data_IF_445130165602
#
_entry.id   IF_445130165602
#
_cell.length_a   1.000
_cell.length_b   1.000
_cell.length_c   1.000
_cell.angle_alpha   90.00
_cell.angle_beta   90.00
_cell.angle_gamma   90.00
#
_symmetry.space_group_name_H-M   'P 1'
#
loop_
_entity.id
_entity.type
_entity.pdbx_description
1 polymer ?
#
# COMPACT_ATOMS: atom_id res chain seq x y z
N UNK A 1 -10.76 4.69 -21.46
CA UNK A 1 -9.80 5.70 -20.56
C UNK A 1 -8.60 5.48 -20.54
N UNK A 2 -7.70 6.43 -21.13
CA UNK A 2 -6.15 6.02 -21.32
C UNK A 2 -5.45 6.27 -19.69
N UNK A 3 -5.31 5.10 -18.85
CA UNK A 3 -4.74 5.74 -17.72
C UNK A 3 -2.99 6.25 -17.95
N UNK A 4 -3.16 7.72 -17.38
CA UNK A 4 -1.98 8.22 -17.51
C UNK A 4 -0.85 7.82 -16.80
N UNK A 5 0.51 8.04 -17.43
CA UNK A 5 1.70 7.20 -16.58
C UNK A 5 2.10 8.89 -15.95
N UNK A 6 2.70 8.21 -14.83
CA UNK A 6 3.24 9.23 -13.98
C UNK A 6 4.60 9.35 -14.19
N UNK A 7 6.09 10.02 -14.56
CA UNK A 7 7.34 10.15 -14.93
C UNK A 7 7.34 10.44 -13.19
N UNK A 8 8.48 8.92 -12.71
CA UNK A 8 8.80 8.73 -12.00
C UNK A 8 10.15 9.52 -11.48
N UNK A 9 10.51 9.95 -10.04
CA UNK A 9 11.78 10.74 -9.59
C UNK A 9 12.16 9.27 -9.06
N UNK A 10 13.14 9.29 -9.58
CA UNK A 10 14.00 8.49 -9.61
C UNK A 10 15.74 8.48 -8.52
N UNK A 11 15.80 7.88 -7.34
CA UNK A 11 16.43 8.06 -6.24
C UNK A 11 17.68 7.41 -6.66
N UNK A 12 19.17 7.16 -6.50
CA UNK A 12 20.18 6.42 -6.57
C UNK A 12 20.40 6.46 -5.24
N UNK A 13 20.36 5.01 -4.60
CA UNK A 13 20.98 5.01 -2.91
C UNK A 13 22.86 4.63 -3.38
N UNK A 14 23.05 4.30 -2.05
CA UNK A 14 24.48 4.10 -1.69
C UNK A 14 24.66 2.55 -2.49
N UNK A 15 24.02 1.81 -1.90
CA UNK A 15 24.18 0.62 -2.61
C UNK A 15 24.03 0.15 -3.93
N UNK A 16 24.01 0.98 -4.79
CA UNK A 16 23.76 0.73 -6.42
C UNK A 16 22.15 0.62 -6.65
N UNK A 17 21.44 0.29 -5.82
CA UNK A 17 19.66 0.41 -6.24
C UNK A 17 18.94 1.65 -6.24
N UNK A 18 18.11 1.71 -7.24
CA UNK A 18 17.34 2.79 -7.74
C UNK A 18 16.05 2.80 -6.80
N UNK A 19 15.27 3.80 -6.60
CA UNK A 19 13.97 4.20 -5.17
C UNK A 19 13.37 4.59 -6.83
N UNK A 20 12.14 4.33 -7.13
CA UNK A 20 11.12 5.28 -8.13
C UNK A 20 10.05 5.81 -7.01
N UNK A 21 10.38 7.39 -7.40
CA UNK A 21 9.23 7.89 -6.32
C UNK A 21 7.96 8.21 -7.30
N UNK A 22 6.84 7.52 -7.13
CA UNK A 22 5.29 7.83 -7.25
C UNK A 22 4.02 8.36 -6.74
N UNK A 23 3.21 9.21 -6.85
CA UNK A 23 2.50 9.49 -5.80
C UNK A 23 2.34 9.52 -4.25
N UNK A 24 3.43 9.71 -3.94
CA UNK A 24 4.34 9.15 -2.41
C UNK A 24 4.84 8.04 -1.99
N UNK A 25 5.01 7.08 -2.89
CA UNK A 25 5.12 5.63 -2.54
C UNK A 25 7.03 5.56 -3.35
N UNK A 26 7.41 4.94 -2.49
CA UNK A 26 9.23 5.02 -2.88
C UNK A 26 9.16 3.33 -3.52
N UNK A 27 9.29 2.92 -4.40
CA UNK A 27 9.05 1.80 -4.71
C UNK A 27 10.39 1.25 -4.93
N UNK A 28 10.86 0.22 -4.38
CA UNK A 28 12.43 -0.47 -4.89
C UNK A 28 12.33 -1.73 -4.88
N UNK A 29 13.00 -2.28 -6.26
CA UNK A 29 12.75 -3.36 -7.12
C UNK A 29 13.32 -4.48 -5.95
N UNK A 30 12.44 -5.94 -5.82
CA UNK A 30 12.60 -7.15 -5.05
C UNK A 30 12.40 -7.64 -6.01
N UNK A 31 12.75 -9.02 -4.89
CA UNK A 31 12.62 -10.32 -5.36
C UNK A 31 11.52 -10.96 -4.45
N UNK A 32 10.43 -11.40 -5.15
CA UNK A 32 9.07 -11.75 -4.27
C UNK A 32 9.29 -13.33 -4.27
N UNK A 33 10.17 -13.41 -3.15
CA UNK A 33 9.74 -15.27 -2.58
C UNK A 33 8.50 -16.12 -2.96
N UNK A 34 7.78 -15.43 -2.75
CA UNK A 34 5.88 -15.74 -2.45
C UNK A 34 5.31 -15.59 -3.95
N UNK A 35 4.21 -16.21 -4.37
CA UNK A 35 3.31 -16.53 -4.78
C UNK A 35 2.53 -15.17 -4.58
N UNK A 36 2.89 -13.98 -5.31
CA UNK A 36 1.99 -12.47 -5.27
C UNK A 36 1.71 -11.80 -6.30
N UNK A 37 0.23 -11.15 -5.95
CA UNK A 37 -0.64 -10.45 -7.02
C UNK A 37 -0.12 -9.13 -6.63
N UNK A 38 -0.14 -8.71 -8.07
CA UNK A 38 0.14 -6.90 -7.89
C UNK A 38 -1.66 -6.28 -7.60
N UNK A 39 -1.07 -5.50 -6.87
CA UNK A 39 -1.99 -4.59 -6.16
C UNK A 39 -2.86 -2.98 -7.33
N UNK A 40 -2.40 -3.19 -8.46
CA UNK A 40 -2.67 -2.23 -9.37
C UNK A 40 -3.60 -3.15 -10.41
N UNK A 41 -3.25 -4.23 -10.89
CA UNK A 41 -3.58 -4.90 -11.86
C UNK A 41 -4.57 -6.10 -11.67
N UNK A 42 -3.97 -6.73 -10.44
CA UNK A 42 -4.49 -8.01 -9.58
C UNK A 42 -4.14 -9.31 -10.15
N UNK A 43 -3.30 -8.80 -11.78
CA UNK A 43 -2.48 -9.81 -12.42
C UNK A 43 -1.71 -10.46 -11.25
N UNK A 44 -1.31 -11.77 -11.38
CA UNK A 44 0.39 -12.46 -10.68
C UNK A 44 1.35 -11.66 -10.92
N UNK A 45 2.31 -11.96 -9.91
CA UNK A 45 4.04 -11.33 -10.97
C UNK A 45 4.76 -12.64 -11.02
N UNK A 46 5.27 -12.60 -11.78
CA UNK A 46 6.38 -13.74 -12.51
C UNK A 46 7.47 -13.29 -13.37
N UNK A 47 8.26 -14.30 -12.82
CA UNK A 47 9.93 -13.93 -13.61
C UNK A 47 10.54 -14.27 -13.39
N UNK A 48 12.02 -14.11 -13.65
CA UNK A 48 13.50 -14.55 -13.02
C UNK A 48 13.77 -13.23 -12.21
N UNK A 49 14.35 -13.36 -11.15
CA UNK A 49 14.97 -12.37 -10.25
C UNK A 49 14.13 -11.65 -9.57
N UNK A 50 14.53 -10.17 -9.85
CA UNK A 50 13.95 -8.99 -9.27
C UNK A 50 11.99 -9.03 -9.92
N UNK A 51 11.12 -9.12 -9.48
CA UNK A 51 9.97 -9.73 -10.51
C UNK A 51 9.12 -8.13 -10.40
N UNK A 52 9.28 -7.40 -9.23
CA UNK A 52 8.42 -6.74 -8.57
C UNK A 52 8.80 -5.34 -7.96
N UNK A 53 7.81 -4.41 -8.17
CA UNK A 53 8.74 -3.24 -7.24
C UNK A 53 7.66 -3.62 -6.05
N UNK A 54 8.21 -3.14 -4.50
CA UNK A 54 7.74 -3.29 -2.97
C UNK A 54 7.87 -1.70 -2.94
N UNK A 55 6.80 -0.67 -2.22
CA UNK A 55 6.99 0.22 -1.39
C UNK A 55 7.51 0.14 -0.24
N UNK A 56 8.38 0.76 -0.15
CA UNK A 56 9.30 1.13 1.00
C UNK A 56 8.46 1.72 2.36
N UNK A 57 7.65 2.35 2.20
CA UNK A 57 6.13 2.54 3.38
C UNK A 57 5.35 1.95 3.19
N UNK A 58 4.38 1.84 2.88
CA UNK A 58 3.42 0.86 2.77
C UNK A 58 3.09 -0.75 2.36
N UNK A 59 4.77 -0.90 1.82
CA UNK A 59 4.46 -2.27 1.44
C UNK A 59 3.73 -3.01 0.49
N UNK A 60 3.03 -2.33 -0.61
CA UNK A 60 1.97 -2.37 -1.97
C UNK A 60 3.24 -3.18 -3.19
N UNK A 61 2.71 -3.97 -3.37
CA UNK A 61 3.67 -4.70 -4.27
C UNK A 61 3.17 -4.85 -5.74
N UNK A 62 3.47 -4.28 -6.94
CA UNK A 62 3.35 -4.33 -8.46
C UNK A 62 4.11 -4.44 -9.02
N UNK A 63 3.64 -5.28 -10.10
CA UNK A 63 4.59 -4.93 -11.36
C UNK A 63 5.65 -3.69 -11.95
N UNK A 64 6.60 -4.14 -12.17
CA UNK A 64 7.53 -3.24 -13.39
C UNK A 64 6.90 -2.19 -14.27
N UNK A 65 5.87 -2.52 -15.05
CA UNK A 65 5.34 -1.73 -15.31
C UNK A 65 4.18 -0.84 -14.78
N UNK A 66 3.72 -1.60 -13.63
CA UNK A 66 2.24 -1.12 -12.89
C UNK A 66 2.73 0.00 -12.39
N UNK A 67 4.08 0.13 -11.19
CA UNK A 67 4.28 1.32 -10.50
C UNK A 67 3.99 2.99 -11.44
N UNK A 68 4.24 3.13 -12.57
CA UNK A 68 3.65 4.16 -13.04
C UNK A 68 2.54 4.56 -13.55
N UNK A 69 1.76 3.78 -13.42
CA UNK A 69 0.15 4.09 -13.61
C UNK A 69 -0.84 4.06 -11.98
N UNK A 70 -0.02 4.35 -11.19
CA UNK A 70 -0.37 4.08 -9.83
C UNK A 70 -0.71 5.58 -9.24
N UNK A 71 -1.06 6.24 -9.62
CA UNK A 71 -2.49 7.52 -9.21
C UNK A 71 -2.94 7.34 -7.52
N UNK A 72 -3.21 6.38 -6.77
CA UNK A 72 -3.73 6.16 -5.44
C UNK A 72 -1.75 6.73 -4.41
N UNK A 73 -2.46 7.09 -3.54
CA UNK A 73 -1.38 7.80 -2.76
C UNK A 73 -1.22 6.82 -1.38
N UNK A 74 0.34 7.32 -1.16
CA UNK A 74 0.68 6.31 -0.23
C UNK A 74 0.30 6.65 0.86
N UNK A 75 -0.21 5.98 1.65
CA UNK A 75 -0.66 5.78 3.36
C UNK A 75 0.22 6.59 4.03
N UNK A 76 1.17 5.51 3.91
CA UNK A 76 2.35 5.77 4.79
C UNK A 76 4.03 6.54 4.33
N UNK A 77 3.30 7.37 2.77
CA UNK A 77 4.66 8.32 2.40
C UNK A 77 4.55 9.38 3.39
N UNK A 78 6.26 10.38 3.36
CA UNK A 78 6.14 11.49 4.21
C UNK A 78 5.00 12.71 3.25
N UNK A 79 4.60 12.29 2.35
CA UNK A 79 3.38 13.07 1.56
C UNK A 79 1.85 12.82 1.86
N UNK A 80 1.62 12.32 2.88
CA UNK A 80 0.58 11.69 3.33
C UNK A 80 -0.31 12.51 4.19
N UNK A 81 0.63 13.84 4.91
CA UNK A 81 1.08 14.93 5.32
C UNK A 81 0.61 16.33 4.85
N UNK A 82 0.27 16.25 4.08
CA UNK A 82 -0.46 17.47 3.48
C UNK A 82 -2.07 17.20 2.74
N UNK A 83 -2.85 17.73 3.56
CA UNK A 83 -3.94 18.27 3.53
C UNK A 83 -4.20 18.63 1.91
N UNK A 84 -5.05 18.32 1.20
CA UNK A 84 -5.32 18.62 -0.37
C UNK A 84 -6.24 19.75 0.38
N UNK A 85 -5.99 21.17 0.63
CA UNK A 85 -6.36 22.27 0.49
C UNK A 85 -5.92 23.23 -0.08
N UNK A 86 -6.31 23.78 -1.21
CA UNK A 86 -5.90 24.09 -2.35
C UNK A 86 -5.84 25.53 -1.82
N UNK A 87 -4.73 26.23 -1.60
CA UNK A 87 -3.90 27.67 -1.59
C UNK A 87 -4.74 28.81 -1.96
N UNK A 88 -5.56 29.30 -0.84
CA UNK A 88 -6.46 30.46 -1.04
C UNK A 88 -6.73 30.99 0.54
N UNK A 89 -6.54 31.92 1.19
CA UNK A 89 -6.10 33.00 1.89
C UNK A 89 -7.26 32.62 2.96
N UNK A 90 -6.89 32.81 4.38
CA UNK A 90 -6.25 33.52 5.14
C UNK A 90 -5.49 33.46 6.48
N UNK A 91 -4.66 34.55 6.74
CA UNK A 91 -3.63 34.61 7.62
C UNK A 91 -4.48 35.12 8.48
N UNK A 92 -4.61 34.46 10.25
CA UNK A 92 -4.75 35.34 11.19
C UNK A 92 -5.37 33.77 12.01
N UNK A 93 -4.99 33.49 12.90
CA UNK A 93 -5.41 33.54 14.58
C UNK A 93 -3.96 32.05 15.33
N UNK A 94 -3.29 32.54 15.90
CA UNK A 94 -2.36 31.36 16.74
C UNK A 94 -3.14 31.18 17.87
N UNK A 95 -3.78 30.41 18.36
CA UNK A 95 -4.32 29.83 19.36
C UNK A 95 -4.14 28.22 19.51
N UNK A 96 -3.12 27.09 20.97
CA UNK A 96 -2.57 26.02 20.66
C UNK A 96 -3.97 25.31 20.77
N UNK A 97 -3.65 23.82 19.77
CA UNK A 97 -4.54 22.89 20.47
C UNK A 97 -3.05 22.03 20.02
N UNK A 98 -2.63 20.98 20.75
CA UNK A 98 -2.21 19.78 20.89
C UNK A 98 -3.15 18.38 20.01
N UNK A 99 -2.91 18.60 19.22
CA UNK A 99 -3.83 17.33 18.43
C UNK A 99 -2.79 16.32 18.36
N UNK A 100 -2.57 15.42 19.17
CA UNK A 100 -1.64 14.24 19.01
C UNK A 100 -3.07 13.52 18.14
N UNK A 101 -2.65 13.58 16.82
CA UNK A 101 -3.03 13.27 15.54
C UNK A 101 -2.78 12.06 15.05
N UNK A 102 -2.93 10.75 15.72
CA UNK A 102 -2.30 9.69 15.62
C UNK A 102 -2.55 9.24 13.75
N UNK A 103 -1.99 9.16 13.33
CA UNK A 103 -2.23 8.35 11.56
C UNK A 103 -3.96 7.72 12.06
N UNK A 104 -4.35 8.47 9.98
CA UNK A 104 -5.48 7.74 9.99
C UNK A 104 -5.53 6.53 10.18
N UNK A 105 -7.04 6.11 11.09
CA UNK A 105 -6.76 4.79 11.85
C UNK A 105 -7.10 3.79 10.83
N UNK A 106 -6.63 2.95 10.53
CA UNK A 106 -7.75 1.48 9.54
C UNK A 106 -8.84 1.81 9.68
N UNK A 107 -9.77 1.57 8.54
CA UNK A 107 -11.60 1.75 9.20
C UNK A 107 -12.22 0.29 8.51
N UNK A 108 -11.10 -0.55 8.94
CA UNK A 108 -11.89 -1.81 9.05
C UNK A 108 -11.74 -2.89 10.35
N UNK A 109 -12.87 -3.33 10.49
CA UNK A 109 -12.95 -4.32 11.50
C UNK A 109 -12.58 -5.41 11.93
N UNK A 110 -10.98 -5.19 11.64
CA UNK A 110 -10.51 -7.02 11.69
C UNK A 110 -10.48 -7.57 12.75
N UNK A 111 -11.31 -8.92 12.81
CA UNK A 111 -11.13 -10.00 13.76
C UNK A 111 -10.04 -10.98 13.15
N UNK A 112 -9.61 -12.29 14.25
CA UNK A 112 -8.31 -12.92 13.61
C UNK A 112 -9.13 -14.39 12.66
N UNK A 113 -8.35 -14.83 11.89
CA UNK A 113 -9.11 -15.71 11.14
C UNK A 113 -7.91 -16.79 11.16
N UNK A 114 -8.83 -18.25 11.00
CA UNK A 114 -8.21 -19.16 10.35
C UNK A 114 -7.96 -19.65 8.93
N UNK A 115 -6.81 -19.82 8.06
CA UNK A 115 -7.27 -19.40 6.87
C UNK A 115 -7.41 -21.09 6.70
N UNK A 116 -8.09 -21.67 6.20
CA UNK A 116 -8.17 -23.72 5.84
C UNK A 116 -7.24 -23.37 3.84
N UNK A 117 -7.81 -22.84 3.70
CA UNK A 117 -7.53 -22.35 1.95
C UNK A 117 -6.63 -21.39 1.95
N UNK A 118 -5.69 -22.08 0.72
CA UNK A 118 -4.53 -21.06 0.32
C UNK A 118 -5.76 -19.20 -0.49
N UNK A 119 -4.85 -18.58 0.56
CA UNK A 119 -5.90 -16.93 0.35
C UNK A 119 -4.52 -16.13 0.40
N UNK A 120 -4.85 -15.02 -0.36
CA UNK A 120 -4.17 -14.08 -0.56
C UNK A 120 -4.05 -12.93 0.38
N UNK A 121 -3.65 -12.03 0.58
CA UNK A 121 -3.39 -10.72 1.76
C UNK A 121 -3.80 -9.55 0.74
N UNK A 122 -5.01 -8.94 1.01
CA UNK A 122 -5.53 -7.99 0.47
C UNK A 122 -4.76 -6.92 0.31
N UNK A 123 -3.71 -6.87 1.15
CA UNK A 123 -2.62 -5.45 1.15
C UNK A 123 -1.69 -5.33 0.67
N UNK A 124 -1.26 -6.38 0.58
CA UNK A 124 0.27 -6.97 -0.06
C UNK A 124 0.33 -7.70 -1.66
N UNK A 125 -0.84 -8.39 -1.37
CA UNK A 125 -0.93 -9.18 -2.74
C UNK A 125 -0.29 -10.74 -2.08
N UNK A 126 0.61 -10.70 -1.36
CA UNK A 126 1.60 -11.97 -1.05
C UNK A 126 0.28 -13.45 -0.45
N UNK A 127 0.53 -14.41 -0.13
CA UNK A 127 -0.39 -15.50 0.47
C UNK A 127 -0.32 -15.63 1.93
N UNK A 128 -1.44 -15.58 2.92
CA UNK A 128 -1.18 -15.97 4.23
C UNK A 128 -0.81 -17.19 4.03
N UNK A 129 0.42 -17.64 4.78
CA UNK A 129 0.82 -18.53 4.68
C UNK A 129 1.01 -19.04 6.47
N UNK A 130 1.24 -20.43 6.88
CA UNK A 130 1.65 -20.71 7.55
C UNK A 130 0.00 -21.76 8.16
N UNK A 131 -0.13 -22.63 9.42
CA UNK A 131 -1.02 -23.57 10.16
C UNK A 131 -1.72 -22.72 10.86
N UNK A 132 -1.11 -21.58 11.03
CA UNK A 132 -1.77 -20.60 12.59
C UNK A 132 -1.34 -19.18 12.71
N UNK A 133 -1.98 -18.47 13.10
CA UNK A 133 -1.99 -17.15 12.99
C UNK A 133 -1.46 -16.32 11.73
N UNK A 134 -2.02 -16.86 10.87
CA UNK A 134 -2.08 -16.22 9.17
C UNK A 134 -2.02 -14.78 8.99
N UNK A 135 -3.77 -14.53 9.17
CA UNK A 135 -3.83 -13.22 9.25
C UNK A 135 -5.26 -13.10 9.70
N UNK A 136 -5.99 -12.25 9.87
CA UNK A 136 -6.77 -11.17 10.15
C UNK A 136 -8.14 -11.07 9.33
N UNK A 137 -9.14 -10.76 9.67
CA UNK A 137 -10.64 -10.74 8.56
C UNK A 137 -11.48 -9.79 9.03
N UNK A 138 -11.70 -8.28 7.75
CA UNK A 138 -12.79 -7.47 8.27
C UNK A 138 -14.15 -7.99 8.00
N UNK A 139 -15.03 -7.91 8.96
CA UNK A 139 -16.29 -8.55 9.19
C UNK A 139 -16.90 -7.37 8.41
N UNK A 140 -16.74 -6.47 8.20
CA UNK A 140 -17.53 -5.31 7.24
C UNK A 140 -17.55 -6.09 5.75
N UNK A 141 -15.99 -6.29 4.94
CA UNK A 141 -15.92 -5.99 3.81
C UNK A 141 -15.51 -7.87 2.98
N UNK A 142 -15.05 -7.93 4.36
CA UNK A 142 -14.34 -9.65 4.24
C UNK A 142 -12.79 -9.40 3.77
N UNK A 143 -12.50 -8.20 3.90
CA UNK A 143 -10.96 -8.15 3.61
C UNK A 143 -9.82 -9.30 4.33
N UNK A 144 -9.13 -9.85 3.50
CA UNK A 144 -8.06 -10.70 4.16
C UNK A 144 -6.99 -10.16 3.94
N UNK A 145 -6.06 -10.15 5.45
CA UNK A 145 -4.63 -9.22 5.88
C UNK A 145 -3.70 -9.88 6.52
N UNK A 146 -2.58 -10.31 6.73
CA UNK A 146 -1.41 -10.55 7.44
C UNK A 146 -2.21 -9.56 8.39
N UNK A 147 -1.73 -10.43 9.78
CA UNK A 147 -1.44 -9.54 10.94
C UNK A 147 -0.54 -7.80 11.05
N UNK A 148 0.28 -8.73 10.15
CA UNK A 148 1.50 -7.25 10.12
C UNK A 148 1.24 -6.07 9.15
N UNK A 149 -0.34 -6.54 8.17
CA UNK A 149 -0.68 -5.74 7.04
C UNK A 149 -1.68 -4.95 7.72
N UNK A 150 -2.48 -5.29 8.71
CA UNK A 150 -3.79 -4.93 9.23
C UNK A 150 -3.65 -3.17 9.58
N UNK A 151 -2.31 -2.96 10.23
CA UNK A 151 -2.25 -1.51 10.20
C UNK A 151 -2.31 -0.80 8.82
N UNK A 152 -1.41 -1.36 7.66
CA UNK A 152 -1.29 -0.92 6.71
C UNK A 152 -1.95 -0.61 5.42
N UNK A 153 -3.37 -1.82 5.47
CA UNK A 153 -4.48 -1.92 4.93
C UNK A 153 -5.02 -0.32 4.40
N UNK A 154 -5.44 -0.39 3.91
CA UNK A 154 -6.06 0.40 2.77
C UNK A 154 -7.22 1.16 3.77
N UNK A 155 -7.89 2.29 3.41
CA UNK A 155 -8.91 3.02 4.57
C UNK A 155 -9.90 3.20 3.28
N UNK A 156 -10.50 1.98 3.24
CA UNK A 156 -11.26 2.15 1.81
C UNK A 156 -12.93 0.65 2.51
N UNK A 157 -12.54 0.28 3.66
CA UNK A 157 -13.44 -0.68 4.10
C UNK A 157 -15.31 -0.63 3.62
N UNK A 158 -15.91 -1.50 2.62
CA UNK A 158 -17.48 -1.30 2.30
C UNK A 158 -16.99 -0.96 0.49
N UNK A 159 -15.75 -0.62 -0.08
CA UNK A 159 -15.95 -0.80 -1.00
C UNK A 159 -15.37 -2.15 -1.84
N UNK A 160 -16.23 -3.16 -2.15
CA UNK A 160 -15.67 -4.28 -3.28
C UNK A 160 -15.37 -3.70 -4.60
N UNK A 161 -14.06 -4.06 -4.81
CA UNK A 161 -13.39 -4.14 -5.75
C UNK A 161 -13.47 -5.56 -6.78
N UNK A 162 -14.45 -5.84 -7.08
CA UNK A 162 -14.53 -6.78 -8.52
C UNK A 162 -13.33 -7.57 -9.26
#
# INVERSE_FOLDING_TARGET
MSAEQQLPVVIRQSDGSKIHEISGHKFKAVVLAQPTFCSFCTKFIYGVGKQGYKCLGCETVVHKRCHSFMTARCTFGPSSRAPLIPESIDRVNRRSRSASEEPPTNNHHFNKHFYTRPTFCDHCGSLLYGIMKQGVQCSDCHANVHYRCQEKALHNCGIQVQ
#
